data_IF_513488666048
#
_entry.id   IF_513488666048
#
_cell.length_a   1.000
_cell.length_b   1.000
_cell.length_c   1.000
_cell.angle_alpha   90.00
_cell.angle_beta   90.00
_cell.angle_gamma   90.00
#
_symmetry.space_group_name_H-M   'P 1'
#
loop_
_entity.id
_entity.type
_entity.pdbx_description
1 polymer ?
#
# COMPACT_ATOMS: atom_id res chain seq x y z
N UNK A 1 -1.90 26.97 -1.01
CA UNK A 1 -3.33 26.67 -1.97
C UNK A 1 -2.93 25.91 -3.16
N UNK A 2 -3.88 25.26 -3.53
CA UNK A 2 -3.68 24.12 -5.16
C UNK A 2 -4.01 25.61 -5.79
N UNK A 3 -3.36 25.46 -7.18
CA UNK A 3 -3.17 26.36 -8.54
C UNK A 3 -4.90 25.98 -8.97
N UNK A 4 -5.28 26.98 -9.04
CA UNK A 4 -6.81 27.07 -9.57
C UNK A 4 -6.83 26.05 -10.69
N UNK A 5 -5.91 26.12 -11.95
CA UNK A 5 -5.95 25.18 -13.41
C UNK A 5 -5.46 23.39 -12.52
N UNK A 6 -4.63 23.26 -11.66
CA UNK A 6 -4.34 22.18 -11.14
C UNK A 6 -5.56 21.27 -10.12
N UNK A 7 -5.96 22.14 -9.51
CA UNK A 7 -7.79 21.80 -9.04
C UNK A 7 -8.64 21.48 -10.30
N UNK A 8 -8.71 22.09 -10.97
CA UNK A 8 -9.62 21.79 -12.46
C UNK A 8 -8.98 20.75 -13.44
N UNK A 9 -8.12 20.52 -13.46
CA UNK A 9 -7.58 19.08 -13.65
C UNK A 9 -7.87 17.75 -12.85
N UNK A 10 -7.46 18.13 -11.77
CA UNK A 10 -8.06 16.97 -10.69
C UNK A 10 -9.47 16.62 -10.69
N UNK A 11 -10.25 17.66 -10.90
CA UNK A 11 -11.49 17.54 -10.96
C UNK A 11 -12.25 16.78 -12.01
N UNK A 12 -11.39 16.92 -13.27
CA UNK A 12 -11.93 16.35 -14.26
C UNK A 12 -11.23 14.71 -14.56
N UNK A 13 -10.10 14.78 -13.64
CA UNK A 13 -9.81 13.12 -13.91
C UNK A 13 -10.44 12.19 -12.80
N UNK A 14 -10.98 12.93 -11.48
CA UNK A 14 -11.80 12.17 -10.42
C UNK A 14 -13.11 13.08 -10.19
N UNK A 15 -14.18 13.23 -11.14
CA UNK A 15 -15.08 13.62 -10.46
C UNK A 15 -16.05 13.09 -9.69
N UNK A 16 -15.97 12.24 -9.22
CA UNK A 16 -17.10 11.26 -8.15
C UNK A 16 -16.26 10.63 -7.61
N UNK A 17 -14.85 10.07 -7.64
CA UNK A 17 -14.26 9.46 -6.72
C UNK A 17 -14.31 10.17 -4.89
N UNK A 18 -14.90 9.26 -4.33
CA UNK A 18 -13.91 9.51 -3.03
C UNK A 18 -13.47 8.54 -1.98
N UNK A 19 -12.56 9.38 -1.21
CA UNK A 19 -11.17 8.49 -0.77
C UNK A 19 -11.26 9.01 0.89
N UNK A 20 -10.95 7.80 1.60
CA UNK A 20 -11.16 7.76 3.10
C UNK A 20 -9.66 8.55 2.99
N UNK A 21 -9.74 9.88 3.96
CA UNK A 21 -8.29 10.40 4.99
C UNK A 21 -8.65 10.72 6.44
N UNK A 22 -7.53 10.61 7.05
CA UNK A 22 -7.67 11.22 8.22
C UNK A 22 -6.74 12.65 8.44
N UNK A 23 -7.08 13.20 9.20
CA UNK A 23 -6.32 14.44 9.40
C UNK A 23 -4.51 14.87 9.41
N UNK A 24 -4.02 15.12 8.87
CA UNK A 24 -2.33 15.33 8.62
C UNK A 24 -1.71 14.90 10.29
N UNK A 25 -2.11 15.73 11.48
CA UNK A 25 -2.53 15.69 13.08
C UNK A 25 -1.96 14.39 13.59
N UNK A 26 -2.98 13.76 12.75
CA UNK A 26 -3.01 12.54 13.55
C UNK A 26 -1.78 11.05 12.85
N UNK A 27 -1.46 11.81 11.64
CA UNK A 27 -0.10 10.66 11.07
C UNK A 27 0.66 11.62 10.96
N UNK A 28 1.63 12.56 11.94
CA UNK A 28 2.59 13.79 11.92
C UNK A 28 3.84 12.72 12.71
N UNK A 29 3.30 12.32 13.28
CA UNK A 29 4.47 11.44 14.31
C UNK A 29 4.97 10.25 13.86
N UNK A 30 4.18 10.13 12.50
CA UNK A 30 5.14 8.90 11.68
C UNK A 30 6.01 9.36 10.95
N UNK A 31 7.41 8.62 11.38
CA UNK A 31 8.23 9.61 10.70
C UNK A 31 8.18 8.87 9.11
N UNK A 32 9.24 9.25 8.22
CA UNK A 32 9.64 9.13 6.81
C UNK A 32 10.14 7.76 6.46
N UNK A 33 9.66 6.95 5.79
CA UNK A 33 10.16 5.46 5.91
C UNK A 33 8.91 4.49 6.22
N UNK A 34 9.48 3.13 6.90
CA UNK A 34 8.81 2.34 7.48
C UNK A 34 8.45 2.03 8.64
N UNK A 35 7.53 1.87 9.29
CA UNK A 35 7.33 2.12 11.01
C UNK A 35 7.07 0.65 11.31
N UNK A 36 7.55 -0.05 11.84
CA UNK A 36 6.39 -1.33 12.47
C UNK A 36 4.89 -1.15 13.14
N UNK A 37 4.33 -1.52 13.28
CA UNK A 37 2.89 -1.28 13.83
C UNK A 37 2.84 -1.23 15.35
N UNK A 38 4.27 -2.20 16.19
CA UNK A 38 4.37 -2.64 17.26
C UNK A 38 5.37 -1.51 17.71
N UNK A 39 5.76 -0.47 17.30
CA UNK A 39 6.35 0.76 17.87
C UNK A 39 5.51 1.97 18.07
N UNK A 40 3.98 1.79 17.26
CA UNK A 40 3.16 3.01 17.64
C UNK A 40 1.97 2.30 18.59
N UNK A 41 1.57 3.08 19.21
CA UNK A 41 0.26 2.81 20.02
C UNK A 41 -0.87 3.06 19.59
N UNK A 42 -1.03 2.72 18.34
CA UNK A 42 -2.29 3.16 17.65
C UNK A 42 -2.96 2.03 17.02
N UNK A 43 -3.91 1.84 17.32
CA UNK A 43 -5.20 0.41 16.63
C UNK A 43 -5.66 0.96 15.22
N UNK A 44 -5.65 0.20 14.22
CA UNK A 44 -6.68 0.55 13.27
C UNK A 44 -8.04 0.99 13.30
N UNK A 45 -8.86 0.17 14.07
CA UNK A 45 -9.66 0.52 14.06
C UNK A 45 -9.97 2.02 14.95
N UNK A 46 -8.47 2.52 15.30
CA UNK A 46 -8.62 4.08 15.84
C UNK A 46 -8.99 5.17 14.63
N UNK A 47 -7.74 4.66 13.65
CA UNK A 47 -7.95 5.97 12.23
C UNK A 47 -9.49 5.69 11.97
N UNK A 48 -9.64 4.68 11.83
CA UNK A 48 -11.31 4.31 11.10
C UNK A 48 -12.38 5.13 11.32
N UNK A 49 -12.42 5.42 13.14
CA UNK A 49 -12.99 6.46 13.48
C UNK A 49 -13.18 7.60 13.62
N UNK A 50 -11.69 7.97 12.88
CA UNK A 50 -11.05 9.61 12.75
C UNK A 50 -11.55 9.67 11.46
N UNK A 51 -11.30 9.07 10.74
CA UNK A 51 -11.55 9.46 9.62
C UNK A 51 -12.84 9.86 8.66
N UNK A 52 -12.95 10.34 7.11
CA UNK A 52 -13.96 10.98 6.49
C UNK A 52 -13.60 10.51 5.13
N UNK A 53 -15.08 10.30 4.15
CA UNK A 53 -14.43 10.27 2.73
C UNK A 53 -14.53 11.69 2.77
N UNK A 54 -14.22 12.10 1.93
CA UNK A 54 -13.63 13.38 0.75
C UNK A 54 -13.71 13.16 -0.70
N UNK A 55 -14.59 14.10 -1.66
CA UNK A 55 -13.74 13.84 -2.70
C UNK A 55 -11.98 13.67 -3.39
N UNK A 56 -11.84 12.64 -3.62
CA UNK A 56 -10.43 12.38 -4.22
C UNK A 56 -9.61 13.95 -4.72
N UNK A 57 -10.14 14.88 -5.28
CA UNK A 57 -9.83 15.94 -6.08
C UNK A 57 -9.43 17.22 -4.82
N UNK A 58 -10.49 17.01 -3.64
CA UNK A 58 -10.06 17.68 -2.76
C UNK A 58 -8.94 16.63 -1.59
N UNK A 59 -8.64 15.89 -1.69
CA UNK A 59 -7.51 14.98 -1.45
C UNK A 59 -5.83 15.24 -1.83
N UNK A 60 -6.33 15.11 -2.60
CA UNK A 60 -4.54 15.26 -3.29
C UNK A 60 -4.03 16.52 -3.40
N UNK A 61 -2.87 16.38 -2.67
CA UNK A 61 -1.95 17.70 -2.57
C UNK A 61 -2.30 18.58 -1.50
N UNK A 62 -3.53 17.92 -0.80
CA UNK A 62 -3.68 18.78 0.69
C UNK A 62 -3.25 18.10 1.93
N UNK A 63 -2.73 19.36 2.01
CA UNK A 63 -1.41 19.35 3.43
C UNK A 63 -2.40 18.86 4.67
N UNK A 64 -3.38 19.39 5.06
CA UNK A 64 -4.22 19.22 6.02
C UNK A 64 -4.78 17.53 6.12
N UNK A 65 -4.47 16.94 5.06
CA UNK A 65 -5.45 15.40 5.25
C UNK A 65 -4.38 14.75 4.55
N UNK A 66 -4.44 13.08 4.77
CA UNK A 66 -3.58 11.60 4.56
C UNK A 66 -4.99 10.73 3.90
N UNK A 67 -4.15 10.43 2.94
CA UNK A 67 -4.73 9.64 2.00
C UNK A 67 -4.86 8.07 3.23
N UNK A 68 -4.99 6.82 3.40
CA UNK A 68 -4.99 5.70 3.91
C UNK A 68 -4.99 4.91 2.85
N UNK A 69 -3.61 4.00 2.74
CA UNK A 69 -4.02 3.05 1.72
C UNK A 69 -3.69 1.89 2.13
N UNK A 70 -4.27 0.37 2.72
CA UNK A 70 -4.36 -0.72 2.42
C UNK A 70 -3.04 -1.08 1.41
N UNK A 71 -2.13 -1.61 1.63
CA UNK A 71 -0.48 -2.34 1.29
C UNK A 71 -0.26 -3.57 1.70
N UNK A 72 -0.67 -5.11 0.64
CA UNK A 72 -0.81 -6.07 1.30
C UNK A 72 -0.34 -6.70 0.85
N UNK A 73 0.91 -7.06 2.06
CA UNK A 73 1.78 -8.13 1.26
C UNK A 73 1.55 -9.55 1.09
N UNK A 74 0.83 -10.45 0.46
CA UNK A 74 1.30 -11.95 0.17
C UNK A 74 2.33 -12.67 0.77
N UNK A 75 2.53 -13.46 1.19
CA UNK A 75 3.56 -14.61 1.95
C UNK A 75 3.41 -15.77 1.86
N UNK A 76 4.21 -16.47 1.61
CA UNK A 76 3.65 -18.02 1.10
C UNK A 76 3.83 -18.37 2.95
N UNK A 77 3.24 -19.93 2.89
CA UNK A 77 2.94 -20.24 4.42
C UNK A 77 3.64 -20.01 5.51
N UNK A 78 5.38 -20.34 5.16
CA UNK A 78 6.27 -20.39 6.08
C UNK A 78 7.00 -18.71 6.07
N UNK A 79 6.53 -18.05 5.31
CA UNK A 79 6.92 -16.74 5.70
C UNK A 79 8.60 -16.58 4.79
N UNK A 80 8.92 -17.21 4.52
CA UNK A 80 10.54 -17.07 3.35
C UNK A 80 9.97 -16.34 1.79
N UNK A 81 9.01 -16.33 1.29
CA UNK A 81 8.70 -16.04 -0.03
C UNK A 81 7.34 -15.08 -0.23
N UNK A 82 7.89 -13.73 -0.41
CA UNK A 82 6.52 -12.62 -0.87
C UNK A 82 6.17 -12.96 -2.14
N UNK A 83 4.93 -12.72 -2.37
CA UNK A 83 4.45 -12.64 -3.73
C UNK A 83 4.71 -11.10 -4.49
N UNK A 84 5.56 -11.18 -5.64
CA UNK A 84 5.94 -9.81 -6.20
C UNK A 84 5.22 -9.48 -7.92
N UNK A 85 4.66 -8.55 -7.63
CA UNK A 85 4.07 -8.13 -9.15
C UNK A 85 5.18 -7.43 -10.26
N UNK A 86 5.25 -7.53 -11.19
CA UNK A 86 6.44 -7.00 -12.22
C UNK A 86 4.82 -6.61 -13.23
N UNK A 87 5.31 -5.09 -13.53
CA UNK A 87 4.62 -4.39 -14.78
C UNK A 87 5.10 -4.99 -15.92
N UNK A 88 4.38 -5.25 -16.88
CA UNK A 88 5.02 -5.77 -18.26
C UNK A 88 4.33 -4.82 -19.31
N UNK A 89 3.35 -4.37 -19.69
CA UNK A 89 2.65 -3.33 -19.74
C UNK A 89 1.96 -1.90 -19.46
N UNK A 90 1.56 -1.16 -20.88
CA UNK A 90 1.20 0.23 -19.99
C UNK A 90 2.50 1.56 -20.38
N UNK A 91 2.60 2.48 -19.10
CA UNK A 91 3.45 3.67 -19.29
C UNK A 91 4.77 2.59 -19.41
N UNK A 92 5.57 3.32 -20.72
CA UNK A 92 6.61 2.67 -20.52
C UNK A 92 8.08 2.73 -19.61
N UNK A 93 8.07 4.10 -18.91
CA UNK A 93 8.28 4.43 -17.44
C UNK A 93 8.79 3.45 -16.21
N UNK A 94 7.28 2.63 -16.32
CA UNK A 94 7.01 1.85 -15.54
C UNK A 94 7.29 0.27 -15.70
N UNK A 95 7.31 0.08 -16.82
CA UNK A 95 7.53 -1.31 -17.53
C UNK A 95 8.74 -2.12 -16.48
N UNK A 96 9.04 -3.05 -16.09
CA UNK A 96 9.77 -3.99 -15.62
C UNK A 96 10.38 -3.61 -13.54
N UNK A 97 9.14 -2.17 -13.46
CA UNK A 97 9.19 -2.06 -11.84
C UNK A 97 8.56 -3.06 -11.05
N UNK A 98 8.95 -3.58 -10.15
CA UNK A 98 8.19 -4.65 -9.15
C UNK A 98 7.76 -3.59 -8.03
N UNK A 99 6.70 -4.34 -7.81
CA UNK A 99 5.76 -4.22 -6.77
C UNK A 99 5.76 -5.20 -5.91
N UNK A 100 5.68 -5.12 -3.92
CA UNK A 100 6.20 -5.82 -3.57
C UNK A 100 4.91 -6.21 -2.82
N UNK A 101 3.48 -5.66 -2.86
CA UNK A 101 2.30 -5.59 -2.76
C UNK A 101 1.36 -4.91 -3.16
N UNK A 102 0.31 -5.65 -3.16
CA UNK A 102 -1.23 -5.08 -3.90
C UNK A 102 -2.09 -3.74 -3.28
N UNK A 103 -2.69 -2.66 -3.38
CA UNK A 103 -3.70 -2.31 -2.83
C UNK A 103 -4.03 -0.37 -3.33
N UNK A 104 -5.03 0.36 -2.74
CA UNK A 104 -5.23 1.46 -3.07
C UNK A 104 -6.24 1.99 -2.32
N UNK A 105 -6.75 2.84 -2.94
CA UNK A 105 -7.89 3.83 -2.05
C UNK A 105 -8.89 3.10 -1.31
N UNK A 106 -9.24 3.72 0.11
CA UNK A 106 -10.39 3.15 1.01
C UNK A 106 -11.56 3.91 0.10
N UNK A 107 -12.85 2.95 -0.72
CA UNK A 107 -13.33 3.74 -0.92
C UNK A 107 -14.90 3.97 0.01
N UNK A 108 -16.64 4.41 -0.66
CA UNK A 108 -17.47 4.64 0.58
C UNK A 108 -17.90 2.96 0.68
N UNK A 109 -17.99 2.28 -0.30
CA UNK A 109 -18.31 0.83 -0.50
C UNK A 109 -17.70 0.17 0.61
N UNK A 110 -16.38 0.47 1.12
CA UNK A 110 -16.08 -0.25 2.27
C UNK A 110 -16.36 0.23 3.81
N UNK A 111 -17.50 -0.65 4.18
CA UNK A 111 -18.46 0.22 5.32
C UNK A 111 -17.95 -0.26 7.02
N UNK A 112 -17.98 -1.33 6.93
CA UNK A 112 -17.60 -2.50 8.48
C UNK A 112 -16.43 -1.82 8.86
N UNK A 113 -15.02 -2.05 8.38
CA UNK A 113 -14.07 -2.27 8.89
C UNK A 113 -13.28 -1.18 7.72
N UNK A 114 -13.37 0.14 7.38
CA UNK A 114 -13.03 0.51 6.05
C UNK A 114 -11.49 -0.04 5.57
N UNK A 115 -10.67 -0.36 6.95
CA UNK A 115 -9.25 -0.61 6.12
C UNK A 115 -9.30 -1.81 5.84
N UNK A 116 -9.87 -2.79 6.54
CA UNK A 116 -9.36 -4.08 6.08
C UNK A 116 -10.92 -4.30 5.10
N UNK A 117 -11.54 -3.83 5.15
CA UNK A 117 -12.53 -4.27 3.99
C UNK A 117 -11.99 -3.64 2.40
N UNK A 118 -11.70 -2.32 2.27
CA UNK A 118 -10.72 -1.72 1.46
C UNK A 118 -9.48 -2.95 1.30
N UNK A 119 -8.99 -3.63 1.52
CA UNK A 119 -7.57 -4.25 1.35
C UNK A 119 -8.41 -5.69 1.25
N UNK A 120 -9.11 -6.47 1.79
CA UNK A 120 -10.12 -7.42 1.02
C UNK A 120 -10.22 -6.90 -0.39
N UNK A 121 -11.14 -6.14 -0.91
CA UNK A 121 -11.48 -5.39 -1.88
C UNK A 121 -9.99 -5.60 -2.69
N UNK A 122 -9.34 -4.62 -2.83
CA UNK A 122 -8.17 -4.76 -3.61
C UNK A 122 -7.18 -5.95 -3.87
N UNK A 123 -7.43 -6.76 -2.62
CA UNK A 123 -6.18 -8.04 -3.07
C UNK A 123 -7.47 -8.83 -3.98
N UNK A 124 -8.39 -8.46 -4.13
CA UNK A 124 -9.43 -9.72 -4.43
C UNK A 124 -9.74 -8.69 -6.10
N UNK A 125 -9.55 -7.74 -6.30
CA UNK A 125 -9.76 -6.70 -7.54
C UNK A 125 -8.02 -7.24 -8.25
N UNK A 126 -7.32 -7.34 -7.84
CA UNK A 126 -5.89 -7.34 -8.55
C UNK A 126 -5.21 -9.04 -8.52
N UNK A 127 -5.86 -9.76 -7.41
CA UNK A 127 -4.97 -10.92 -7.13
C UNK A 127 -5.80 -12.25 -7.21
N UNK A 128 -6.19 -13.79 -7.70
CA UNK A 128 -6.54 -14.78 -7.46
C UNK A 128 -5.48 -15.07 -6.35
N UNK A 129 -6.02 -15.06 -4.76
CA UNK A 129 -6.00 -15.84 -3.91
C UNK A 129 -6.36 -16.53 -2.90
N UNK A 130 -5.80 -17.99 -3.06
CA UNK A 130 -6.51 -19.07 -2.37
C UNK A 130 -5.69 -19.58 -0.99
N UNK A 131 -6.44 -20.12 -0.16
CA UNK A 131 -6.61 -20.29 1.61
C UNK A 131 -5.65 -19.52 2.20
N UNK A 132 -6.06 -17.64 1.64
CA UNK A 132 -5.35 -16.64 2.54
C UNK A 132 -6.00 -16.43 4.00
N UNK A 133 -5.12 -16.17 4.71
CA UNK A 133 -5.13 -16.13 6.43
C UNK A 133 -5.47 -14.76 6.71
N UNK A 134 -5.74 -14.36 7.90
CA UNK A 134 -6.63 -13.23 7.99
C UNK A 134 -5.27 -12.47 8.20
N UNK A 135 -5.40 -11.17 7.72
CA UNK A 135 -4.41 -9.78 7.66
C UNK A 135 -3.85 -9.50 9.44
N UNK A 136 -2.48 -9.54 9.19
CA UNK A 136 -2.46 -9.33 10.44
C UNK A 136 -0.86 -7.59 10.23
N UNK A 137 -1.40 -6.75 10.69
CA UNK A 137 -0.94 -5.24 10.84
C UNK A 137 0.29 -5.24 11.08
N UNK A 138 0.89 -4.98 9.98
CA UNK A 138 3.07 -5.07 9.73
C UNK A 138 3.38 -3.51 10.26
N UNK A 139 2.48 -2.85 9.95
CA UNK A 139 3.48 -1.56 10.21
C UNK A 139 2.58 -0.02 8.73
N UNK A 140 3.45 0.75 8.86
CA UNK A 140 3.14 2.15 7.97
C UNK A 140 4.10 2.47 7.26
N UNK A 141 3.77 3.05 6.28
CA UNK A 141 4.74 3.62 5.02
C UNK A 141 4.57 4.81 5.12
N UNK A 142 5.45 5.71 5.05
CA UNK A 142 5.51 6.94 4.65
C UNK A 142 6.51 7.03 3.64
N UNK A 143 5.83 8.24 2.31
CA UNK A 143 6.80 8.39 1.74
C UNK A 143 7.23 10.32 1.34
N UNK A 144 7.95 10.97 2.43
CA UNK A 144 7.77 12.57 2.50
C UNK A 144 8.42 13.28 0.90
N UNK A 145 9.16 12.26 -0.18
CA UNK A 145 9.93 12.76 -0.85
C UNK A 145 8.95 11.81 -2.48
N UNK A 146 8.06 11.33 -2.21
CA UNK A 146 7.11 11.26 -3.30
C UNK A 146 6.10 12.53 -3.65
N UNK A 147 5.78 12.09 -4.98
CA UNK A 147 4.96 13.27 -5.43
C UNK A 147 3.22 13.20 -4.48
N UNK A 148 2.94 11.54 -3.88
CA UNK A 148 2.02 11.14 -3.70
C UNK A 148 2.37 11.65 -1.96
N UNK A 149 3.15 12.30 -1.33
CA UNK A 149 3.22 12.49 0.24
C UNK A 149 2.19 12.30 0.75
N UNK A 150 0.81 13.00 0.61
CA UNK A 150 -0.54 12.96 1.35
C UNK A 150 -0.88 11.82 1.13
N UNK A 151 -0.28 10.75 0.41
CA UNK A 151 -0.46 9.24 0.98
C UNK A 151 -0.09 8.49 1.94
N UNK A 152 -0.46 7.33 2.74
CA UNK A 152 0.07 6.92 3.83
C UNK A 152 -0.36 5.30 3.56
N UNK A 153 0.78 4.92 3.38
CA UNK A 153 0.26 3.07 3.34
C UNK A 153 0.47 2.63 4.92
N UNK A 154 -0.71 2.11 4.90
CA UNK A 154 -1.17 0.83 6.29
C UNK A 154 -0.34 -0.90 5.68
N UNK A 155 0.68 -1.23 5.92
CA UNK A 155 1.12 -2.52 5.40
C UNK A 155 0.33 -3.56 6.27
N UNK A 156 -0.55 -4.68 5.62
CA UNK A 156 -1.36 -5.67 5.71
C UNK A 156 -0.52 -6.68 5.24
N UNK A 157 -0.10 -7.93 6.18
CA UNK A 157 0.48 -9.17 5.50
C UNK A 157 -0.67 -10.17 5.66
N UNK A 158 -0.78 -11.44 4.76
CA UNK A 158 -1.49 -12.48 5.00
C UNK A 158 -0.58 -13.67 4.44
N UNK A 159 -0.96 -14.85 4.70
CA UNK A 159 -0.18 -16.19 4.26
C UNK A 159 -1.18 -16.23 3.40
N UNK A 160 -0.59 -17.03 2.28
CA UNK A 160 -1.61 -17.85 1.53
C UNK A 160 -0.73 -19.33 0.69
N UNK A 161 -1.55 -20.33 0.32
CA UNK A 161 -1.03 -21.47 -0.33
C UNK A 161 -0.73 -21.38 -1.93
N UNK A 162 -1.47 -20.55 -2.33
CA UNK A 162 -1.49 -20.19 -3.85
C UNK A 162 -1.96 -18.55 -4.09
N UNK A 163 -1.34 -17.85 -5.29
CA UNK A 163 -1.47 -16.58 -5.26
C UNK A 163 -0.92 -16.63 -6.57
N UNK A 164 -1.96 -16.16 -7.52
CA UNK A 164 -2.03 -15.33 -9.27
C UNK A 164 -2.40 -14.31 -9.22
N UNK A 165 -1.87 -13.40 -10.28
CA UNK A 165 -2.58 -12.29 -10.99
C UNK A 165 -3.97 -12.44 -11.91
N UNK A 166 -4.48 -11.54 -12.23
CA UNK A 166 -5.85 -11.12 -12.97
C UNK A 166 -5.85 -10.52 -13.41
N UNK A 167 -4.81 -9.60 -13.78
CA UNK A 167 -4.29 -8.95 -14.65
C UNK A 167 -3.60 -9.33 -15.61
N UNK A 168 -3.40 -10.45 -16.54
CA UNK A 168 -1.87 -10.59 -17.22
C UNK A 168 -1.80 -10.44 -18.60
N UNK A 169 -2.14 -9.57 -19.08
CA UNK A 169 -1.66 -8.54 -20.24
C UNK A 169 -1.05 -7.55 -19.66
N UNK A 170 -1.21 -7.15 -18.25
CA UNK A 170 -0.44 -5.86 -17.94
C UNK A 170 0.56 -6.03 -16.81
N UNK A 171 0.24 -7.26 -16.11
CA UNK A 171 1.41 -7.43 -14.49
C UNK A 171 1.62 -9.09 -15.17
N UNK A 172 2.40 -9.55 -14.31
CA UNK A 172 3.10 -10.76 -14.37
C UNK A 172 3.61 -10.67 -12.58
N UNK A 173 2.85 -12.27 -12.14
CA UNK A 173 3.52 -12.28 -10.85
C UNK A 173 4.08 -13.72 -10.34
N UNK A 174 4.77 -13.24 -9.20
CA UNK A 174 5.85 -14.59 -8.86
C UNK A 174 6.34 -14.69 -7.59
N UNK A 175 6.51 -15.86 -7.17
CA UNK A 175 7.19 -15.84 -5.60
C UNK A 175 8.09 -15.63 -5.66
N UNK A 176 8.78 -14.69 -4.75
CA UNK A 176 10.29 -14.02 -4.76
C UNK A 176 10.51 -14.45 -3.18
N UNK A 177 11.61 -15.35 -3.00
CA UNK A 177 12.55 -15.03 -2.04
C UNK A 177 13.12 -13.65 -1.19
N UNK A 178 12.70 -13.85 0.01
CA UNK A 178 12.50 -12.86 1.02
C UNK A 178 14.44 -11.85 0.93
N UNK A 179 15.29 -13.27 1.12
CA UNK A 179 16.52 -13.31 0.68
C UNK A 179 17.17 -12.88 -1.01
N UNK A 180 16.59 -12.44 -1.88
CA UNK A 180 16.41 -12.04 -2.90
C UNK A 180 16.14 -9.92 -2.84
N UNK A 181 15.32 -10.26 -1.98
CA UNK A 181 14.67 -8.60 -2.35
C UNK A 181 15.64 -7.72 -2.14
N UNK A 182 16.45 -7.76 -1.79
CA UNK A 182 17.60 -6.78 -1.47
C UNK A 182 18.83 -6.66 -3.03
N UNK A 183 18.52 -7.53 -3.57
CA UNK A 183 19.69 -7.75 -5.05
C UNK A 183 19.03 -7.22 -5.90
N UNK A 184 17.89 -6.86 -5.73
CA UNK A 184 17.38 -6.08 -6.89
C UNK A 184 16.13 -5.11 -6.79
N UNK A 185 16.73 -4.56 -5.55
CA UNK A 185 15.98 -3.29 -4.70
C UNK A 185 16.03 -2.37 -5.88
N UNK A 186 17.08 -2.11 -6.70
CA UNK A 186 16.44 -0.86 -8.01
C UNK A 186 15.44 -0.97 -8.51
N UNK A 187 15.07 -2.08 -8.79
CA UNK A 187 13.77 -2.42 -9.62
C UNK A 187 12.27 -2.36 -9.07
N UNK A 188 12.34 -2.11 -7.29
CA UNK A 188 10.82 -1.68 -6.71
C UNK A 188 10.54 -0.64 -6.53
N UNK A 189 9.27 -0.22 -6.68
CA UNK A 189 8.95 1.17 -6.63
C UNK A 189 8.80 1.50 -5.15
N UNK A 190 8.51 3.12 -4.77
CA UNK A 190 8.75 3.71 -3.45
C UNK A 190 8.80 2.98 -2.20
N UNK A 191 7.22 2.98 -2.40
CA UNK A 191 6.85 1.86 -1.01
C UNK A 191 7.74 0.83 -0.89
N UNK A 192 8.07 -0.37 -1.71
CA UNK A 192 8.52 -1.71 -1.29
C UNK A 192 10.14 -1.32 -0.71
N UNK A 193 10.37 -0.20 -1.85
CA UNK A 193 12.22 -0.07 -1.12
C UNK A 193 11.37 0.55 0.28
N UNK A 194 11.17 1.32 1.12
CA UNK A 194 11.02 1.57 2.28
C UNK A 194 11.05 0.25 3.39
N UNK A 195 9.98 -1.37 2.87
CA UNK A 195 9.78 -2.12 3.38
C UNK A 195 11.49 -2.94 3.32
N UNK A 196 12.12 -2.98 2.15
CA UNK A 196 12.75 -3.80 1.95
C UNK A 196 14.17 -2.86 3.08
N UNK A 197 14.46 -1.35 2.90
CA UNK A 197 15.39 -0.74 3.83
C UNK A 197 15.54 -1.42 5.49
N UNK A 198 13.73 -1.56 5.55
CA UNK A 198 13.87 -1.93 6.99
C UNK A 198 14.05 -3.36 7.20
N UNK A 199 13.57 -4.27 6.31
CA UNK A 199 14.14 -5.67 6.55
C UNK A 199 15.30 -5.94 6.30
N UNK A 200 16.24 -5.20 5.87
CA UNK A 200 17.49 -5.06 5.52
C UNK A 200 18.54 -4.69 6.98
N UNK A 201 18.05 -3.54 7.24
CA UNK A 201 18.67 -3.14 8.22
C UNK A 201 18.76 -3.85 9.80
N UNK A 202 17.17 -4.37 9.81
CA UNK A 202 17.16 -5.62 10.99
C UNK A 202 18.04 -6.73 11.08
N UNK A 203 18.62 -6.90 9.83
CA UNK A 203 18.79 -8.27 9.22
C UNK A 203 17.34 -9.42 9.30
N UNK A 204 16.60 -9.39 8.61
CA UNK A 204 15.43 -9.79 8.62
C UNK A 204 14.60 -10.75 7.39
N UNK A 205 16.03 -10.27 6.21
CA UNK A 205 15.64 -10.79 4.85
C UNK A 205 15.41 -12.07 4.10
N UNK A 206 15.48 -12.84 5.48
CA UNK A 206 15.21 -14.60 5.65
C UNK A 206 13.90 -14.94 5.28
N UNK A 207 12.81 -13.96 6.69
CA UNK A 207 11.48 -14.12 6.45
C UNK A 207 10.85 -12.61 6.97
N UNK A 208 9.51 -12.33 6.65
CA UNK A 208 8.95 -11.52 7.00
C UNK A 208 8.03 -12.29 7.83
N UNK A 209 8.11 -12.26 9.19
CA UNK A 209 7.58 -12.58 9.79
C UNK A 209 6.67 -12.06 10.90
N UNK A 210 4.93 -11.69 11.36
CA UNK A 210 4.43 -11.06 11.97
C UNK A 210 3.81 -11.58 13.11
#
# INVERSE_FOLDING_TARGET
MLDASLKATLVKKYPTEQVFVVPFEQTKRIPDGFTPAQNLKVSLGSWGAKGRFIFRHDAEYNPTVQQLIPYILVMNQDGSKVFVTERIAGEERLKGNLALGCGGHINPVDSNDVILDAATREMNEELEVKGAKPFVHYGYIRDMKSETNDHMGIVLVTYANSVSVKETESLKGYWMPCSELFAKYYKFESWAKRIIDHLYTNHKLDKILV
#
